data_IF_932072887515
#
_entry.id   IF_932072887515
#
_cell.length_a   1.000
_cell.length_b   1.000
_cell.length_c   1.000
_cell.angle_alpha   90.00
_cell.angle_beta   90.00
_cell.angle_gamma   90.00
#
_symmetry.space_group_name_H-M   'P 1'
#
loop_
_entity.id
_entity.type
_entity.pdbx_description
1 polymer ?
#
# COMPACT_ATOMS: atom_id res chain seq x y z
N UNK A 1 59.92 -5.69 -8.65
CA UNK A 1 59.69 -6.54 -9.57
C UNK A 1 58.38 -6.36 -10.13
N UNK A 2 58.48 -6.38 -11.49
CA UNK A 2 57.57 -5.54 -12.37
C UNK A 2 56.14 -6.33 -13.07
N UNK A 3 54.88 -5.59 -12.33
CA UNK A 3 53.01 -6.32 -12.67
C UNK A 3 53.50 -7.06 -13.69
N UNK A 4 53.76 -6.93 -15.02
CA UNK A 4 54.15 -7.64 -16.38
C UNK A 4 54.92 -8.86 -15.98
N UNK A 5 55.73 -9.29 -14.85
CA UNK A 5 56.48 -10.52 -14.09
C UNK A 5 55.59 -11.69 -13.55
N UNK A 6 54.60 -10.53 -12.82
CA UNK A 6 53.40 -11.22 -11.79
C UNK A 6 52.58 -11.94 -12.84
N UNK A 7 52.23 -11.58 -13.60
CA UNK A 7 51.18 -11.50 -14.68
C UNK A 7 51.72 -13.30 -15.43
N UNK A 8 53.33 -12.76 -16.20
CA UNK A 8 53.57 -13.98 -16.70
C UNK A 8 53.55 -15.48 -15.96
N UNK A 9 54.02 -15.16 -14.62
CA UNK A 9 54.40 -16.19 -13.72
C UNK A 9 52.86 -16.80 -13.30
N UNK A 10 52.00 -16.05 -13.43
CA UNK A 10 50.65 -16.43 -13.44
C UNK A 10 49.98 -17.34 -13.98
N UNK A 11 50.33 -16.73 -15.14
CA UNK A 11 49.99 -17.60 -16.92
C UNK A 11 50.79 -19.24 -16.82
N UNK A 12 52.17 -19.06 -16.51
CA UNK A 12 52.90 -20.28 -16.50
C UNK A 12 52.22 -21.18 -15.58
N UNK A 13 52.05 -20.64 -14.56
CA UNK A 13 51.34 -21.53 -13.37
C UNK A 13 49.79 -22.07 -13.29
N UNK A 14 49.23 -21.50 -14.20
CA UNK A 14 47.80 -21.45 -14.85
C UNK A 14 48.10 -23.02 -16.16
N UNK A 15 49.02 -22.82 -16.57
CA UNK A 15 49.47 -23.54 -17.37
C UNK A 15 49.64 -24.97 -16.79
N UNK A 16 49.62 -25.44 -15.85
CA UNK A 16 49.68 -26.47 -15.66
C UNK A 16 48.47 -27.44 -15.48
N UNK A 17 48.27 -28.98 -15.92
CA UNK A 17 47.11 -29.32 -15.76
C UNK A 17 45.99 -29.60 -14.30
N UNK A 18 46.68 -29.58 -13.68
CA UNK A 18 46.19 -29.69 -12.00
C UNK A 18 45.62 -27.87 -11.65
N UNK A 19 46.43 -27.23 -12.35
CA UNK A 19 45.68 -25.60 -11.91
C UNK A 19 44.96 -25.09 -12.70
N UNK A 20 44.26 -25.61 -14.04
CA UNK A 20 42.95 -25.58 -14.64
C UNK A 20 42.37 -25.72 -14.59
N UNK A 21 42.01 -27.29 -13.50
CA UNK A 21 41.16 -28.11 -13.05
C UNK A 21 40.42 -27.41 -12.25
N UNK A 22 41.62 -27.16 -11.45
CA UNK A 22 40.86 -26.21 -9.83
C UNK A 22 40.44 -24.82 -10.63
N UNK A 23 41.20 -24.15 -11.32
CA UNK A 23 40.18 -22.88 -11.52
C UNK A 23 38.83 -23.35 -12.48
N UNK A 24 38.50 -24.12 -12.69
CA UNK A 24 37.76 -24.73 -13.94
C UNK A 24 36.83 -25.13 -12.87
N UNK A 25 36.94 -25.81 -11.75
CA UNK A 25 36.21 -26.24 -10.46
C UNK A 25 35.69 -25.10 -9.71
N UNK A 26 36.45 -23.99 -9.10
CA UNK A 26 36.28 -22.41 -8.73
C UNK A 26 34.98 -22.24 -9.25
N UNK A 27 35.35 -22.03 -10.78
CA UNK A 27 34.32 -21.38 -11.68
C UNK A 27 33.02 -21.41 -11.40
N UNK A 28 33.04 -23.06 -11.64
CA UNK A 28 32.07 -23.70 -12.05
C UNK A 28 30.95 -23.42 -10.31
N UNK A 29 31.60 -23.65 -9.16
CA UNK A 29 31.18 -22.95 -8.04
C UNK A 29 30.76 -21.78 -8.24
N UNK A 30 31.60 -21.00 -8.18
CA UNK A 30 31.02 -18.99 -8.39
C UNK A 30 29.46 -19.01 -9.26
N UNK A 31 29.64 -19.99 -10.29
CA UNK A 31 28.17 -19.70 -11.44
C UNK A 31 27.14 -20.52 -10.57
N UNK A 32 27.52 -21.72 -9.84
CA UNK A 32 26.48 -22.29 -9.39
C UNK A 32 26.22 -21.17 -7.91
N UNK A 33 26.84 -20.76 -7.10
CA UNK A 33 26.26 -20.51 -6.01
C UNK A 33 25.56 -19.07 -6.52
N UNK A 34 26.37 -18.02 -7.45
CA UNK A 34 25.32 -16.98 -8.31
C UNK A 34 23.97 -17.36 -8.47
N UNK A 35 23.30 -18.54 -9.22
CA UNK A 35 22.51 -19.06 -9.78
C UNK A 35 21.87 -18.98 -8.27
N UNK A 36 22.48 -20.32 -7.53
CA UNK A 36 21.40 -20.67 -6.40
C UNK A 36 20.95 -18.95 -5.68
N UNK A 37 22.12 -17.92 -5.20
CA UNK A 37 21.58 -16.54 -4.93
C UNK A 37 20.60 -15.88 -6.21
N UNK A 38 20.65 -15.87 -7.21
CA UNK A 38 19.53 -15.13 -7.78
C UNK A 38 18.41 -15.97 -7.31
N UNK A 39 17.95 -17.17 -7.47
CA UNK A 39 16.88 -18.05 -7.41
C UNK A 39 16.10 -17.67 -6.33
N UNK A 40 17.00 -17.53 -4.97
CA UNK A 40 16.55 -17.13 -3.51
C UNK A 40 16.24 -15.36 -3.84
N UNK A 41 17.04 -14.88 -4.43
CA UNK A 41 16.59 -13.06 -4.34
C UNK A 41 15.00 -13.21 -5.15
N UNK A 42 14.52 -14.17 -6.19
CA UNK A 42 13.69 -13.78 -6.98
C UNK A 42 12.32 -14.45 -6.35
N UNK A 43 12.31 -15.42 -5.13
CA UNK A 43 11.71 -16.05 -4.51
C UNK A 43 10.97 -15.34 -2.99
N UNK A 44 12.55 -14.10 -2.43
CA UNK A 44 11.77 -13.05 -1.78
C UNK A 44 11.20 -12.23 -2.23
N UNK A 45 11.89 -11.80 -3.12
CA UNK A 45 11.08 -11.04 -4.30
C UNK A 45 9.16 -11.28 -4.37
N UNK A 46 8.85 -12.14 -4.98
CA UNK A 46 7.67 -13.21 -5.07
C UNK A 46 7.05 -13.17 -3.98
N UNK A 47 7.40 -13.16 -2.67
CA UNK A 47 7.03 -13.22 -1.30
C UNK A 47 6.49 -11.95 -0.99
N UNK A 48 7.34 -10.80 -1.07
CA UNK A 48 7.05 -9.35 -0.80
C UNK A 48 6.09 -8.91 -1.53
N UNK A 49 5.87 -9.18 -3.00
CA UNK A 49 4.63 -8.69 -3.99
C UNK A 49 3.60 -9.47 -3.33
N UNK A 50 3.73 -10.78 -3.36
CA UNK A 50 2.45 -11.44 -2.29
C UNK A 50 2.03 -10.82 -1.22
N UNK A 51 2.53 -10.64 -0.45
CA UNK A 51 2.66 -9.71 0.88
C UNK A 51 1.67 -8.42 0.57
N UNK A 52 2.01 -7.87 -0.27
CA UNK A 52 1.72 -6.46 -0.76
C UNK A 52 0.51 -6.76 -1.77
N UNK A 53 0.41 -7.59 -1.97
CA UNK A 53 -1.31 -7.60 -2.82
C UNK A 53 -2.20 -8.25 -2.00
N UNK A 54 -1.95 -9.12 -0.58
CA UNK A 54 -2.68 -9.26 0.08
C UNK A 54 -3.21 -7.97 1.10
N UNK A 55 -2.30 -7.57 0.61
CA UNK A 55 -2.48 -5.65 2.23
C UNK A 55 -3.18 -4.70 0.91
N UNK A 56 -3.07 -5.14 -0.14
CA UNK A 56 -3.75 -4.14 -0.72
C UNK A 56 -5.13 -5.05 -1.12
N UNK A 57 -5.48 -5.86 -1.06
CA UNK A 57 -6.67 -6.70 -1.51
C UNK A 57 -7.38 -6.26 0.09
N UNK A 58 -6.86 -6.66 1.28
CA UNK A 58 -7.74 -6.61 2.73
C UNK A 58 -8.11 -4.61 2.59
N UNK A 59 -7.13 -3.92 2.08
CA UNK A 59 -7.51 -2.41 1.93
C UNK A 59 -8.50 -2.38 1.61
N UNK A 60 -8.76 -3.02 -0.13
CA UNK A 60 -9.62 -3.12 -0.66
C UNK A 60 -10.97 -3.39 -0.18
N UNK A 61 -10.98 -4.51 0.64
CA UNK A 61 -11.89 -5.18 1.17
C UNK A 61 -12.56 -4.24 2.30
N UNK A 62 -11.71 -3.67 3.01
CA UNK A 62 -11.71 -2.95 3.85
C UNK A 62 -12.35 -1.34 3.72
N UNK A 63 -12.31 -1.00 2.48
CA UNK A 63 -12.68 0.55 2.23
C UNK A 63 -13.93 0.13 1.57
N UNK A 64 -14.34 -0.59 0.43
CA UNK A 64 -15.82 -1.69 0.42
C UNK A 64 -16.90 -1.77 1.31
N UNK A 65 -16.49 -2.43 2.96
CA UNK A 65 -17.21 -2.00 3.77
C UNK A 65 -17.40 -1.04 4.52
N UNK A 66 -16.19 -0.17 4.73
CA UNK A 66 -16.31 1.28 5.04
C UNK A 66 -17.92 2.26 3.93
N UNK A 67 -17.76 1.85 2.47
CA UNK A 67 -18.93 2.24 1.99
C UNK A 67 -19.93 1.84 2.32
N UNK A 68 -20.28 0.39 1.71
CA UNK A 68 -21.32 -0.30 2.64
C UNK A 68 -21.94 -0.16 3.93
N UNK A 69 -21.09 0.17 4.76
CA UNK A 69 -21.91 0.55 6.16
C UNK A 69 -22.27 1.97 6.54
N UNK A 70 -21.81 2.99 5.80
CA UNK A 70 -21.76 4.22 5.88
C UNK A 70 -23.42 4.42 5.11
N UNK A 71 -23.96 3.48 3.84
CA UNK A 71 -24.66 3.76 2.96
C UNK A 71 -25.68 3.41 4.13
N UNK A 72 -25.07 2.06 4.81
CA UNK A 72 -26.55 1.17 5.70
C UNK A 72 -26.45 2.11 7.01
N UNK A 73 -25.92 2.86 7.53
CA UNK A 73 -25.86 4.19 8.71
C UNK A 73 -26.80 5.27 7.93
N UNK A 74 -26.84 5.44 6.51
CA UNK A 74 -27.90 6.62 5.90
C UNK A 74 -29.21 6.39 6.06
N UNK A 75 -29.79 4.82 5.56
CA UNK A 75 -30.41 4.53 5.56
C UNK A 75 -31.78 3.28 7.02
N UNK A 76 -30.54 3.65 7.88
CA UNK A 76 -31.25 2.55 9.15
C UNK A 76 -31.68 3.97 9.98
N UNK A 77 -33.19 2.72 10.17
CA UNK A 77 -34.48 3.92 10.90
C UNK A 77 -33.80 3.75 12.55
N UNK A 78 -32.83 3.04 13.06
CA UNK A 78 -33.06 2.15 14.43
C UNK A 78 -31.84 2.74 14.73
N UNK A 79 -31.28 3.45 16.11
CA UNK A 79 -30.26 4.41 16.70
C UNK A 79 -29.30 2.81 17.40
N UNK A 80 -30.08 2.09 17.50
CA UNK A 80 -28.96 0.47 18.26
C UNK A 80 -28.52 -0.02 16.51
N UNK A 81 -28.72 -0.27 16.09
CA UNK A 81 -28.55 -0.96 14.41
C UNK A 81 -27.38 0.11 13.95
N UNK A 82 -27.62 1.32 14.02
CA UNK A 82 -26.94 2.66 13.43
C UNK A 82 -25.72 2.89 14.13
N UNK A 83 -25.49 2.76 15.73
CA UNK A 83 -24.40 2.06 16.53
C UNK A 83 -23.72 1.57 16.11
N UNK A 84 -24.36 -0.05 16.03
CA UNK A 84 -23.53 -1.14 15.64
C UNK A 84 -23.34 -0.91 14.19
N UNK A 85 -23.16 -0.27 13.25
CA UNK A 85 -22.78 -0.12 12.20
C UNK A 85 -21.75 0.82 12.10
N UNK A 86 -21.98 1.73 12.83
CA UNK A 86 -20.59 2.72 13.20
C UNK A 86 -19.55 2.21 13.86
N UNK A 87 -19.73 1.12 14.93
CA UNK A 87 -19.13 0.38 15.17
C UNK A 87 -17.96 -0.65 14.25
N UNK A 88 -18.52 -0.84 13.66
CA UNK A 88 -18.22 -1.91 12.69
C UNK A 88 -17.39 -1.22 11.34
N UNK A 89 -18.05 0.08 11.17
CA UNK A 89 -16.71 1.21 10.27
C UNK A 89 -15.92 1.29 10.77
N UNK A 90 -15.72 1.86 11.82
CA UNK A 90 -14.65 2.36 12.78
C UNK A 90 -13.69 1.28 12.74
N UNK A 91 -13.82 0.15 13.23
CA UNK A 91 -12.96 -1.44 12.88
C UNK A 91 -12.24 -1.17 11.49
N UNK A 92 -13.04 -1.13 10.61
CA UNK A 92 -13.23 -1.14 9.34
C UNK A 92 -12.00 -0.21 8.94
N UNK A 93 -12.06 0.98 9.29
CA UNK A 93 -11.00 2.03 9.27
C UNK A 93 -10.04 1.81 9.53
N UNK A 94 -9.84 1.34 10.51
CA UNK A 94 -8.38 1.59 11.21
C UNK A 94 -7.69 0.21 10.98
N UNK A 95 -8.39 -0.86 10.04
CA UNK A 95 -7.89 -2.24 9.57
C UNK A 95 -7.56 -1.62 7.84
N UNK A 96 -8.48 -0.65 7.32
CA UNK A 96 -7.51 -0.06 6.28
C UNK A 96 -6.32 1.17 6.12
N UNK A 97 -6.56 1.38 7.79
CA UNK A 97 -5.26 2.57 7.41
C UNK A 97 -4.32 1.34 8.16
N UNK A 98 -4.01 0.26 9.03
CA UNK A 98 -3.20 -0.70 8.90
C UNK A 98 -2.14 -1.02 7.63
N UNK A 99 -3.56 -1.43 6.66
CA UNK A 99 -2.94 -2.18 5.69
C UNK A 99 -2.41 -1.32 4.65
N UNK A 100 -2.92 0.14 4.32
CA UNK A 100 -2.28 1.18 3.52
C UNK A 100 -0.85 1.71 3.82
N UNK A 101 -0.79 1.87 4.88
CA UNK A 101 0.60 2.38 5.34
C UNK A 101 1.93 1.66 5.29
N UNK A 102 0.99 -0.09 5.04
CA UNK A 102 2.41 -1.08 4.81
C UNK A 102 2.47 -1.38 3.66
N UNK A 103 2.15 -0.56 2.31
CA UNK A 103 1.80 -0.50 1.17
C UNK A 103 3.48 0.67 0.64
N UNK A 104 4.10 -0.23 -0.40
CA UNK A 104 5.29 0.35 -0.58
C UNK A 104 5.36 1.43 -1.74
N UNK A 105 4.22 2.26 -1.07
CA UNK A 105 4.51 3.95 -1.69
C UNK A 105 4.91 5.01 -0.97
N UNK A 106 5.27 6.03 -1.37
CA UNK A 106 5.86 6.88 -1.07
C UNK A 106 4.75 8.01 -0.11
N UNK A 107 4.42 8.01 1.19
CA UNK A 107 3.69 8.59 2.02
C UNK A 107 2.56 9.81 1.48
N UNK A 108 3.66 10.87 0.78
CA UNK A 108 2.49 12.18 0.15
C UNK A 108 1.42 11.69 -0.36
N UNK A 109 1.66 10.45 -1.66
CA UNK A 109 0.75 9.94 -2.23
C UNK A 109 -0.44 8.96 -1.57
N UNK A 110 -0.40 8.82 -0.39
CA UNK A 110 -1.35 8.22 0.85
C UNK A 110 -2.14 9.03 1.80
N UNK A 111 -1.62 10.28 1.70
CA UNK A 111 -1.86 11.12 2.56
C UNK A 111 -3.27 11.76 2.57
N UNK A 112 -4.27 11.50 1.38
CA UNK A 112 -6.04 11.76 1.33
C UNK A 112 -6.51 10.98 1.54
N UNK A 113 -5.69 9.67 1.50
CA UNK A 113 -6.54 8.35 1.88
C UNK A 113 -6.43 8.42 3.28
N UNK A 114 -5.60 8.07 3.77
CA UNK A 114 -4.73 8.28 5.33
C UNK A 114 -6.25 9.02 6.16
N UNK A 115 -5.72 10.25 5.14
CA UNK A 115 -6.54 11.41 6.15
C UNK A 115 -7.93 10.76 6.39
N UNK A 116 -8.73 10.15 4.99
CA UNK A 116 -10.03 9.85 4.85
C UNK A 116 -10.85 8.74 5.83
N UNK A 117 -9.71 8.39 6.06
CA UNK A 117 -9.74 6.71 6.62
C UNK A 117 -9.91 7.03 8.54
N UNK A 118 -8.74 7.86 8.67
CA UNK A 118 -8.74 8.42 9.98
C UNK A 118 -10.31 9.48 10.51
N UNK A 119 -10.90 10.23 9.56
CA UNK A 119 -11.91 10.63 9.55
C UNK A 119 -12.91 10.10 9.85
N UNK A 120 -13.14 8.35 9.20
CA UNK A 120 -14.43 8.40 8.93
C UNK A 120 -13.88 7.14 10.38
N UNK A 121 -13.02 6.50 10.98
CA UNK A 121 -12.97 6.01 12.27
C UNK A 121 -13.15 6.81 12.87
N UNK A 122 -12.80 8.43 13.42
CA UNK A 122 -13.33 9.65 14.47
C UNK A 122 -14.86 9.44 14.33
N UNK A 123 -15.43 9.92 13.02
CA UNK A 123 -16.70 10.08 13.27
C UNK A 123 -17.44 9.24 13.50
N UNK A 124 -17.14 7.94 13.21
CA UNK A 124 -17.86 6.31 13.71
C UNK A 124 -18.01 6.07 15.03
N UNK A 125 -16.70 6.37 15.57
CA UNK A 125 -16.24 6.40 17.12
C UNK A 125 -17.22 7.00 17.98
N UNK A 126 -17.43 8.48 17.68
CA UNK A 126 -17.87 9.68 18.21
C UNK A 126 -19.45 9.30 18.04
N UNK A 127 -20.25 9.22 16.88
CA UNK A 127 -21.14 8.72 17.17
C UNK A 127 -21.71 7.50 17.57
N UNK A 128 -21.03 6.43 17.50
CA UNK A 128 -21.58 4.69 18.12
C UNK A 128 -21.58 5.81 19.46
N UNK A 129 -20.71 7.00 19.77
CA UNK A 129 -20.75 6.27 21.76
C UNK A 129 -21.73 7.74 21.55
N UNK A 130 -22.20 8.55 21.21
CA UNK A 130 -23.73 9.44 21.31
C UNK A 130 -24.68 8.71 21.10
N UNK A 131 -25.29 7.65 20.48
CA UNK A 131 -25.99 6.65 19.96
C UNK A 131 -26.27 5.65 20.89
N UNK A 132 -24.87 5.18 21.19
CA UNK A 132 -25.45 4.14 22.84
C UNK A 132 -25.78 5.20 24.06
N UNK A 133 -25.01 6.27 24.05
CA UNK A 133 -26.09 6.72 25.37
C UNK A 133 -27.62 7.45 25.24
N UNK A 134 -28.11 7.00 23.58
CA UNK A 134 -29.82 7.31 23.76
C UNK A 134 -29.71 8.24 22.63
N UNK A 135 -28.77 9.33 22.45
CA UNK A 135 -28.79 10.70 21.52
C UNK A 135 -29.35 10.31 20.21
N UNK A 136 -30.20 10.73 19.34
CA UNK A 136 -30.21 10.85 17.84
C UNK A 136 -29.29 11.74 17.33
N UNK A 137 -28.45 11.14 16.16
CA UNK A 137 -28.20 11.54 14.93
C UNK A 137 -28.22 13.13 14.76
N UNK A 138 -27.43 14.17 14.73
CA UNK A 138 -28.11 14.98 14.00
C UNK A 138 -28.37 15.23 12.77
N UNK A 139 -28.57 16.57 12.27
CA UNK A 139 -29.12 16.88 10.93
C UNK A 139 -27.47 16.99 10.05
N UNK A 140 -26.62 17.72 10.67
CA UNK A 140 -25.28 18.10 10.58
C UNK A 140 -24.59 16.74 10.13
N UNK A 141 -24.52 15.55 11.58
CA UNK A 141 -23.65 14.63 11.18
C UNK A 141 -24.53 13.52 10.48
N UNK A 142 -25.94 13.62 10.09
CA UNK A 142 -26.32 12.75 8.91
C UNK A 142 -25.37 13.06 7.90
N UNK A 143 -25.49 14.92 7.33
CA UNK A 143 -24.34 15.43 6.12
C UNK A 143 -22.94 14.80 6.44
N UNK A 144 -22.46 15.07 7.16
CA UNK A 144 -21.08 14.23 7.64
C UNK A 144 -21.06 12.76 7.19
N UNK A 145 -21.58 11.95 7.74
CA UNK A 145 -21.91 10.61 7.28
C UNK A 145 -21.91 10.68 5.34
N UNK A 146 -23.28 10.96 5.16
CA UNK A 146 -23.29 11.42 3.54
C UNK A 146 -22.12 11.98 2.76
N UNK A 147 -21.80 12.80 3.28
CA UNK A 147 -20.20 13.19 2.69
C UNK A 147 -19.40 12.27 2.90
N UNK A 148 -18.78 11.11 3.81
CA UNK A 148 -18.03 10.18 4.57
C UNK A 148 -18.34 8.85 2.98
N UNK A 149 -19.40 8.73 3.09
CA UNK A 149 -20.36 7.56 2.14
C UNK A 149 -19.95 8.29 0.56
N UNK A 150 -19.64 9.31 0.16
CA UNK A 150 -19.99 10.12 -1.15
C UNK A 150 -18.25 9.90 -1.84
N UNK A 151 -17.53 10.56 -0.49
CA UNK A 151 -15.83 9.95 -0.78
C UNK A 151 -15.13 8.72 -0.60
N UNK A 152 -16.06 7.58 0.19
CA UNK A 152 -15.73 6.07 0.15
C UNK A 152 -15.94 5.88 -1.21
N UNK A 153 -17.17 6.12 -2.11
CA UNK A 153 -16.92 5.25 -3.57
C UNK A 153 -16.03 5.90 -4.53
N UNK A 154 -15.24 7.35 -4.35
CA UNK A 154 -14.54 7.72 -5.09
C UNK A 154 -13.13 7.12 -4.51
N UNK A 155 -12.77 6.87 -3.38
CA UNK A 155 -11.28 6.00 -2.98
C UNK A 155 -11.72 4.52 -3.80
N UNK A 156 -13.13 3.87 -3.14
CA UNK A 156 -13.08 2.40 -4.23
C UNK A 156 -12.83 2.82 -5.89
N UNK A 157 -12.95 3.92 -6.29
CA UNK A 157 -13.08 3.61 -7.77
C UNK A 157 -11.52 3.81 -8.08
N UNK A 158 -10.79 4.58 -7.38
CA UNK A 158 -9.37 4.90 -7.55
C UNK A 158 -9.01 3.62 -7.05
N UNK A 159 -8.59 2.91 -5.69
CA UNK A 159 -8.22 1.68 -5.46
C UNK A 159 -8.90 0.46 -6.71
N UNK A 160 -9.64 0.51 -7.02
CA UNK A 160 -10.07 -0.62 -7.76
C UNK A 160 -9.53 -0.07 -9.45
N UNK A 161 -9.10 0.88 -9.69
CA UNK A 161 -8.54 1.40 -11.12
C UNK A 161 -7.53 0.95 -10.86
N UNK A 162 -6.71 0.94 -9.89
CA UNK A 162 -5.04 0.72 -9.44
C UNK A 162 -5.17 -0.84 -8.91
N UNK A 163 -6.43 -1.36 -8.56
CA UNK A 163 -6.13 -3.18 -8.75
C UNK A 163 -6.41 -3.78 -10.22
N UNK A 164 -7.18 -3.38 -11.27
CA UNK A 164 -6.65 -3.36 -12.75
C UNK A 164 -5.48 -3.58 -13.29
N UNK A 165 -5.27 -2.44 -12.86
CA UNK A 165 -3.24 -2.09 -13.22
C UNK A 165 -2.23 -3.07 -12.62
N UNK A 166 -2.43 -3.54 -11.75
CA UNK A 166 -2.13 -4.33 -10.44
C UNK A 166 -2.10 -5.62 -11.82
N UNK A 167 -3.06 -6.25 -11.77
CA UNK A 167 -3.64 -7.34 -12.08
C UNK A 167 -3.21 -7.76 -13.72
N UNK A 168 -3.43 -6.59 -14.66
CA UNK A 168 -2.84 -6.71 -15.89
C UNK A 168 -1.56 -6.21 -15.82
N UNK A 169 -0.96 -6.28 -14.83
CA UNK A 169 0.57 -6.19 -15.05
C UNK A 169 1.38 -5.01 -15.26
N UNK A 170 0.76 -3.89 -16.12
CA UNK A 170 1.07 -2.72 -15.92
C UNK A 170 2.07 -2.00 -15.06
N UNK A 171 1.09 -2.41 -13.73
CA UNK A 171 2.05 -1.58 -12.82
C UNK A 171 2.74 -3.22 -11.81
N UNK A 172 4.25 -3.08 -10.91
CA UNK A 172 4.23 -3.91 -10.43
C UNK A 172 4.88 -3.25 -8.80
N UNK A 173 4.68 -3.81 -7.42
CA UNK A 173 5.04 -3.39 -6.40
C UNK A 173 6.38 -3.25 -6.41
N UNK A 174 7.15 -3.94 -6.98
CA UNK A 174 9.01 -4.02 -7.10
C UNK A 174 8.98 -2.57 -7.77
N UNK A 175 8.17 -2.25 -8.93
CA UNK A 175 8.56 -0.92 -9.56
C UNK A 175 8.08 0.62 -8.61
N UNK A 176 7.09 0.17 -7.94
CA UNK A 176 6.80 1.34 -7.12
C UNK A 176 7.83 1.61 -6.12
N UNK A 177 8.22 0.60 -5.33
CA UNK A 177 9.25 0.75 -4.13
C UNK A 177 10.60 0.92 -4.88
N UNK A 178 11.25 0.58 -6.21
CA UNK A 178 12.53 0.85 -6.28
C UNK A 178 12.00 3.00 -7.11
N UNK A 179 11.25 3.16 -7.94
CA UNK A 179 10.59 4.60 -7.74
C UNK A 179 10.49 5.91 -6.69
N UNK A 180 9.84 4.79 -5.67
CA UNK A 180 9.66 5.82 -4.10
C UNK A 180 10.77 6.21 -4.04
N UNK A 181 11.66 5.41 -3.86
CA UNK A 181 13.09 5.63 -3.04
C UNK A 181 13.88 6.53 -4.50
N UNK A 182 13.74 6.79 -5.90
CA UNK A 182 13.97 7.21 -6.52
C UNK A 182 13.44 8.62 -7.37
N UNK A 183 12.31 9.30 -6.32
CA UNK A 183 11.55 10.03 -6.93
C UNK A 183 12.30 12.11 -7.06
N UNK A 184 13.79 11.71 -6.85
CA UNK A 184 14.81 12.70 -7.56
C UNK A 184 14.77 13.00 -8.78
N UNK A 185 13.79 13.49 -9.88
CA UNK A 185 13.57 14.45 -10.77
C UNK A 185 13.54 13.67 -12.62
N UNK A 186 12.59 12.23 -12.40
CA UNK A 186 12.16 12.54 -14.13
C UNK A 186 10.51 11.41 -13.60
N UNK A 187 9.59 12.51 -14.06
CA UNK A 187 8.12 12.56 -14.47
C UNK A 187 8.39 11.34 -15.53
N UNK A 188 7.48 10.19 -15.39
CA UNK A 188 7.47 9.20 -16.28
C UNK A 188 6.34 8.48 -16.60
N UNK A 189 5.48 8.69 -17.51
CA UNK A 189 4.30 8.59 -17.64
C UNK A 189 3.35 7.48 -17.67
N UNK A 190 3.75 6.40 -16.78
CA UNK A 190 2.89 5.37 -16.81
C UNK A 190 3.03 4.74 -15.25
N UNK A 191 2.97 5.30 -14.25
CA UNK A 191 3.00 5.06 -12.84
C UNK A 191 2.19 5.35 -12.27
N UNK A 192 1.90 3.70 -10.86
CA UNK A 192 1.05 3.97 -10.28
C UNK A 192 1.41 5.03 -9.13
N UNK A 193 1.96 6.19 -9.16
CA UNK A 193 1.88 7.03 -8.64
C UNK A 193 1.39 8.39 -8.71
N UNK A 194 0.77 8.24 -10.09
CA UNK A 194 0.21 9.27 -10.25
C UNK A 194 -1.37 8.84 -10.79
N UNK A 195 -2.05 7.08 -10.33
CA UNK A 195 -3.38 7.11 -10.02
C UNK A 195 -3.49 7.97 -8.55
N UNK A 196 -2.14 7.45 -7.43
CA UNK A 196 -2.47 8.02 -6.13
C UNK A 196 -2.62 8.91 -6.23
N UNK A 197 -1.58 9.87 -6.81
CA UNK A 197 -1.79 11.73 -6.81
C UNK A 197 -2.89 11.65 -7.22
N UNK A 198 -3.84 11.58 -8.22
CA UNK A 198 -4.75 11.48 -8.88
C UNK A 198 -5.84 11.59 -8.03
N UNK A 199 -6.00 10.65 -6.89
CA UNK A 199 -7.17 10.22 -5.99
C UNK A 199 -6.37 11.14 -5.12
N UNK A 200 -5.37 11.68 -4.49
CA UNK A 200 -4.52 12.03 -3.37
C UNK A 200 -5.47 13.92 -3.98
N UNK A 201 -5.23 14.32 -4.94
CA UNK A 201 -5.98 15.27 -5.31
C UNK A 201 -7.35 15.41 -4.96
N UNK A 202 -8.20 14.20 -4.96
CA UNK A 202 -9.47 14.36 -4.90
C UNK A 202 -9.78 14.73 -3.53
N UNK A 203 -8.89 14.50 -2.82
CA UNK A 203 -8.66 15.06 -1.42
C UNK A 203 -8.02 16.36 -1.35
N UNK A 204 -7.34 17.01 -1.74
CA UNK A 204 -6.92 18.72 -1.63
C UNK A 204 -7.96 19.15 -1.34
N UNK A 205 -9.28 19.45 -1.35
CA UNK A 205 -11.03 19.95 -1.52
C UNK A 205 -11.48 19.55 0.18
N UNK A 206 -11.10 18.21 0.90
CA UNK A 206 -11.87 17.46 1.23
C UNK A 206 -11.68 17.93 2.97
N UNK A 207 -12.94 18.60 3.58
CA UNK A 207 -12.80 19.27 4.40
C UNK A 207 -12.29 18.57 5.79
N UNK A 208 -11.62 19.36 6.23
CA UNK A 208 -11.75 18.84 7.81
C UNK A 208 -13.01 18.96 8.52
N UNK A 209 -13.64 17.72 9.09
CA UNK A 209 -14.61 17.46 9.73
C UNK A 209 -14.32 17.96 11.78
N UNK A 210 -15.27 19.12 11.71
CA UNK A 210 -14.94 19.87 13.10
C UNK A 210 -15.82 18.70 14.12
N UNK A 211 -15.66 18.24 14.33
CA UNK A 211 -16.30 16.96 15.21
C UNK A 211 -15.04 16.49 16.40
N UNK A 212 -16.10 16.72 18.05
CA UNK A 212 -15.26 16.96 18.78
C UNK A 212 -14.72 15.25 19.25
N UNK A 213 -13.37 15.11 18.51
CA UNK A 213 -12.88 13.54 18.57
C UNK A 213 -11.56 13.94 19.56
N UNK A 214 -11.26 13.43 19.83
CA UNK A 214 -9.76 12.68 20.37
C UNK A 214 -8.50 13.63 19.72
N UNK A 215 -8.82 13.61 18.38
CA UNK A 215 -7.42 13.95 17.49
C UNK A 215 -8.02 14.93 16.65
N UNK A 216 -9.15 15.85 17.08
CA UNK A 216 -9.23 17.04 16.52
C UNK A 216 -8.75 18.40 16.55
#
# INVERSE_FOLDING_TARGET
>A
MSIKGKLKDFKYRLTDRRMYTIVSLTLIGVLLWGVYQNRRATDYKNLLNNQYNRMFFDLTDNVNNIESLLAKSLISASPAKTSKTLQEAWAQANMAQMNIIQLPISQPYLDGTSKFLTQVGDLAFALNEQTNRGKEISEEQYNNIKMMYEYSKEVNNSIKAMQEELFSGRIRWNTIEKKGKAFLGKQDENLPGDLFADLNKSFEGFPTLIYDGPFS
#
